data_IF_339533020546
#
_entry.id   IF_339533020546
#
_cell.length_a   1.000
_cell.length_b   1.000
_cell.length_c   1.000
_cell.angle_alpha   90.00
_cell.angle_beta   90.00
_cell.angle_gamma   90.00
#
_symmetry.space_group_name_H-M   'P 1'
#
loop_
_entity.id
_entity.type
_entity.pdbx_description
1 polymer ?
#
# COMPACT_ATOMS: atom_id res chain seq x y z
N UNK A 1 -1.12 -37.03 5.96
CA UNK A 1 -1.61 -35.59 6.62
C UNK A 1 -0.21 -35.11 7.17
N UNK A 2 0.18 -33.39 7.30
CA UNK A 2 -0.84 -32.37 7.18
C UNK A 2 -0.59 -31.03 6.04
N UNK A 3 -0.80 -30.82 5.08
CA UNK A 3 -0.38 -29.45 4.98
C UNK A 3 -1.65 -28.50 5.50
N UNK A 4 -0.49 -27.37 6.35
CA UNK A 4 -1.03 -26.59 6.98
C UNK A 4 -1.79 -25.38 6.33
N UNK A 5 -3.74 -25.57 6.67
CA UNK A 5 -4.42 -24.41 6.52
C UNK A 5 -3.64 -23.19 6.50
N UNK A 6 -3.74 -22.44 5.23
CA UNK A 6 -3.48 -20.49 5.90
C UNK A 6 -3.58 -19.56 4.58
N UNK A 7 -3.71 -20.19 3.32
CA UNK A 7 -4.60 -18.69 2.52
C UNK A 7 -5.32 -19.84 1.59
N UNK A 8 -6.75 -20.09 2.25
CA UNK A 8 -8.18 -19.99 1.71
C UNK A 8 -8.59 -18.72 1.82
N UNK A 9 -8.12 -17.88 0.97
CA UNK A 9 -9.38 -16.42 0.65
C UNK A 9 -8.91 -16.45 -1.08
N UNK A 10 -9.40 -17.58 -1.95
CA UNK A 10 -9.35 -17.94 -3.13
C UNK A 10 -10.57 -17.87 -3.45
N UNK A 11 -11.95 -17.06 -2.98
CA UNK A 11 -12.78 -17.49 -3.31
C UNK A 11 -13.26 -16.68 -4.43
N UNK A 12 -13.03 -17.07 -5.72
CA UNK A 12 -13.67 -16.11 -7.30
C UNK A 12 -13.57 -14.86 -7.17
N UNK A 13 -12.64 -14.00 -7.64
CA UNK A 13 -12.07 -12.92 -8.27
C UNK A 13 -12.08 -13.06 -9.44
N UNK A 14 -13.10 -13.69 -10.41
CA UNK A 14 -12.46 -13.77 -11.85
C UNK A 14 -12.99 -11.86 -12.38
N UNK A 15 -13.73 -11.50 -12.26
CA UNK A 15 -13.74 -10.00 -11.92
C UNK A 15 -12.76 -9.03 -11.43
N UNK A 16 -11.61 -9.30 -10.64
CA UNK A 16 -10.86 -8.61 -10.49
C UNK A 16 -9.36 -8.43 -11.62
N UNK A 17 -10.15 -7.37 -12.08
CA UNK A 17 -9.17 -6.69 -13.38
C UNK A 17 -7.96 -5.50 -12.44
N UNK A 18 -6.87 -6.00 -12.85
CA UNK A 18 -5.49 -5.46 -12.09
C UNK A 18 -6.16 -3.60 -12.43
N UNK A 19 -5.94 -2.93 -11.46
CA UNK A 19 -5.60 -1.49 -12.09
C UNK A 19 -4.89 -0.99 -12.61
N UNK A 20 -3.84 -1.60 -12.79
CA UNK A 20 -2.67 -1.17 -14.24
C UNK A 20 -3.05 -2.08 -15.68
N UNK A 21 -4.26 -3.04 -15.48
CA UNK A 21 -4.48 -3.88 -16.67
C UNK A 21 -5.72 -2.70 -17.23
N UNK A 22 -6.32 -2.54 -16.25
CA UNK A 22 -7.47 -1.10 -16.28
C UNK A 22 -6.49 0.19 -17.10
N UNK A 23 -6.25 0.88 -17.13
CA UNK A 23 -5.10 1.64 -16.91
C UNK A 23 -5.01 1.48 -18.31
N UNK A 24 -4.21 0.69 -18.74
CA UNK A 24 -3.30 0.42 -19.90
C UNK A 24 -4.28 -0.04 -21.61
N UNK A 25 -5.43 -0.60 -21.22
CA UNK A 25 -6.69 -0.83 -22.32
C UNK A 25 -7.09 0.88 -22.13
N UNK A 26 -7.73 1.66 -21.17
CA UNK A 26 -8.53 2.59 -21.46
C UNK A 26 -7.45 3.29 -21.60
N UNK A 27 -6.00 3.75 -22.04
CA UNK A 27 -5.17 4.57 -22.37
C UNK A 27 -5.18 4.12 -23.36
N UNK A 28 -5.47 3.08 -24.23
CA UNK A 28 -5.37 2.86 -25.53
C UNK A 28 -6.88 3.07 -26.36
N UNK A 29 -7.85 3.23 -25.45
CA UNK A 29 -8.86 2.90 -26.27
C UNK A 29 -9.19 5.08 -26.11
N UNK A 30 -8.88 5.20 -25.15
CA UNK A 30 -9.14 6.81 -24.76
C UNK A 30 -8.39 7.90 -26.19
N UNK A 31 -7.08 7.38 -26.47
CA UNK A 31 -5.96 7.65 -27.68
C UNK A 31 -6.83 7.20 -28.66
N UNK A 32 -7.37 6.62 -29.08
CA UNK A 32 -8.18 6.04 -30.42
C UNK A 32 -9.29 6.77 -30.58
N UNK A 33 -10.29 6.89 -29.14
CA UNK A 33 -11.74 7.72 -29.38
C UNK A 33 -11.31 9.28 -29.32
N UNK A 34 -10.35 9.55 -28.96
CA UNK A 34 -9.79 11.27 -29.58
C UNK A 34 -9.71 11.70 -30.69
N UNK A 35 -8.84 10.57 -31.53
CA UNK A 35 -9.08 10.74 -32.75
C UNK A 35 -9.65 10.84 -33.41
N UNK A 36 -10.58 9.43 -33.64
CA UNK A 36 -11.93 9.29 -33.79
C UNK A 36 -13.03 10.87 -33.52
N UNK A 37 -12.80 11.33 -32.30
CA UNK A 37 -13.64 12.56 -32.24
C UNK A 37 -13.01 13.70 -32.88
N UNK A 38 -12.17 13.75 -33.25
CA UNK A 38 -11.30 14.98 -33.88
C UNK A 38 -11.58 14.74 -35.71
N UNK A 39 -11.54 13.85 -35.69
CA UNK A 39 -11.48 12.92 -37.17
C UNK A 39 -13.49 13.16 -37.25
N UNK A 40 -14.02 13.21 -36.86
CA UNK A 40 -15.52 13.58 -36.72
C UNK A 40 -15.73 15.17 -36.40
N UNK A 41 -15.41 15.97 -35.92
CA UNK A 41 -15.40 17.37 -35.77
C UNK A 41 -14.85 18.08 -37.11
N UNK A 42 -13.24 17.30 -37.65
CA UNK A 42 -12.81 17.58 -38.60
C UNK A 42 -13.92 17.61 -39.93
N UNK A 43 -14.58 16.38 -40.09
CA UNK A 43 -16.00 16.05 -41.33
C UNK A 43 -17.14 17.19 -41.16
N UNK A 44 -17.10 17.58 -39.87
CA UNK A 44 -18.25 18.19 -39.37
C UNK A 44 -18.13 19.97 -39.84
N UNK A 45 -16.74 20.09 -40.13
CA UNK A 45 -16.61 21.34 -40.74
C UNK A 45 -16.43 21.25 -41.79
N UNK A 46 -15.88 20.60 -42.79
CA UNK A 46 -16.07 19.88 -43.66
C UNK A 46 -17.66 20.12 -44.79
N UNK A 47 -18.06 19.45 -43.66
CA UNK A 47 -19.86 19.02 -44.18
C UNK A 47 -20.46 20.98 -44.28
N UNK A 48 -20.15 21.55 -43.09
CA UNK A 48 -20.28 23.17 -42.58
C UNK A 48 -19.60 23.95 -44.22
N UNK A 49 -18.66 23.70 -44.57
CA UNK A 49 -18.04 24.53 -45.83
C UNK A 49 -18.76 24.02 -46.96
N UNK A 50 -19.17 22.84 -47.32
CA UNK A 50 -19.66 22.39 -48.30
C UNK A 50 -21.00 23.20 -48.65
N UNK A 51 -21.66 23.15 -47.78
CA UNK A 51 -23.05 23.98 -47.10
C UNK A 51 -22.85 25.08 -47.76
N UNK A 52 -21.84 25.73 -46.80
CA UNK A 52 -21.80 27.38 -47.72
C UNK A 52 -21.00 27.70 -48.87
N UNK A 53 -20.43 26.56 -49.46
CA UNK A 53 -20.19 26.29 -50.83
C UNK A 53 -21.60 25.72 -52.08
N UNK A 54 -22.80 25.51 -51.30
CA UNK A 54 -23.55 25.30 -52.05
C UNK A 54 -24.21 26.45 -52.16
N UNK A 55 -24.43 27.42 -51.04
CA UNK A 55 -25.19 28.50 -50.92
C UNK A 55 -24.43 29.68 -51.90
N UNK A 56 -23.01 29.45 -52.12
CA UNK A 56 -22.74 30.31 -53.22
C UNK A 56 -22.58 30.56 -54.56
N UNK A 57 -23.23 28.65 -55.07
CA UNK A 57 -23.49 28.46 -56.07
C UNK A 57 -24.54 28.70 -56.57
N UNK A 58 -25.57 28.68 -55.70
CA UNK A 58 -27.14 28.85 -55.74
C UNK A 58 -27.38 30.70 -55.58
N UNK A 59 -26.46 31.23 -55.33
CA UNK A 59 -26.37 32.95 -55.52
C UNK A 59 -25.87 33.19 -56.85
N UNK A 60 -24.78 32.32 -57.39
CA UNK A 60 -24.40 32.59 -58.70
C UNK A 60 -25.03 31.92 -60.03
N UNK A 61 -26.14 30.92 -59.36
CA UNK A 61 -26.97 30.50 -60.40
C UNK A 61 -26.62 29.19 -60.97
N UNK A 62 -24.91 28.95 -60.58
CA UNK A 62 -24.59 27.77 -61.08
C UNK A 62 -25.48 26.16 -60.86
N UNK A 63 -26.49 26.67 -60.24
CA UNK A 63 -27.33 24.95 -59.76
C UNK A 63 -28.42 25.84 -59.68
N UNK A 64 -29.72 24.98 -59.65
CA UNK A 64 -31.17 25.18 -59.68
C UNK A 64 -31.78 25.02 -58.32
N UNK A 65 -33.23 26.01 -57.71
CA UNK A 65 -33.35 25.74 -56.13
C UNK A 65 -33.04 24.59 -56.04
N UNK A 66 -33.88 23.42 -56.85
CA UNK A 66 -34.57 21.90 -56.58
C UNK A 66 -33.27 21.20 -56.20
N UNK A 67 -32.44 21.58 -56.73
CA UNK A 67 -30.75 20.63 -56.67
C UNK A 67 -30.38 21.20 -55.32
N UNK A 68 -30.16 22.24 -55.43
CA UNK A 68 -30.06 23.05 -53.80
C UNK A 68 -30.49 22.57 -52.47
N UNK A 69 -31.81 22.08 -52.04
CA UNK A 69 -32.88 21.59 -51.85
C UNK A 69 -32.16 20.29 -51.62
N UNK A 70 -32.13 19.54 -52.25
CA UNK A 70 -31.72 18.25 -52.71
C UNK A 70 -30.55 17.64 -51.80
N UNK A 71 -29.34 18.22 -52.47
CA UNK A 71 -28.20 18.68 -51.93
C UNK A 71 -28.26 19.14 -50.18
N UNK A 72 -28.66 19.76 -49.83
CA UNK A 72 -28.68 20.65 -48.86
C UNK A 72 -29.77 19.42 -47.37
N UNK A 73 -30.37 18.78 -48.00
CA UNK A 73 -31.07 18.00 -47.22
C UNK A 73 -30.26 16.22 -46.75
N UNK A 74 -29.73 16.26 -48.17
CA UNK A 74 -28.75 15.15 -47.81
C UNK A 74 -27.70 15.40 -46.82
N UNK A 75 -26.98 16.62 -46.99
CA UNK A 75 -25.64 16.96 -46.42
C UNK A 75 -26.04 17.43 -45.13
N UNK A 76 -27.47 18.10 -44.60
CA UNK A 76 -28.13 17.86 -43.19
C UNK A 76 -28.34 16.82 -42.44
N UNK A 77 -28.67 16.16 -43.31
CA UNK A 77 -28.96 14.53 -42.85
C UNK A 77 -27.65 13.80 -42.05
N UNK A 78 -26.91 13.96 -43.03
CA UNK A 78 -25.38 13.41 -42.91
C UNK A 78 -24.61 14.25 -41.46
N UNK A 79 -24.83 15.71 -41.48
CA UNK A 79 -24.35 16.38 -40.51
C UNK A 79 -25.12 15.79 -38.74
N UNK A 80 -26.41 15.52 -39.04
CA UNK A 80 -27.23 14.92 -37.98
C UNK A 80 -26.60 13.67 -37.61
N UNK A 81 -26.29 12.88 -38.10
CA UNK A 81 -25.78 11.77 -37.99
C UNK A 81 -24.27 11.65 -37.41
N UNK A 82 -23.45 11.94 -38.19
CA UNK A 82 -22.27 12.67 -37.24
C UNK A 82 -22.24 13.32 -36.28
N UNK A 83 -23.02 14.05 -35.39
CA UNK A 83 -23.47 15.19 -34.56
C UNK A 83 -24.08 13.89 -33.43
N UNK A 84 -24.31 12.84 -33.75
CA UNK A 84 -25.11 12.05 -33.00
C UNK A 84 -23.88 11.16 -32.64
N UNK A 85 -22.93 10.71 -33.42
CA UNK A 85 -21.54 9.79 -33.11
C UNK A 85 -21.00 10.80 -32.49
N UNK A 86 -20.54 11.89 -32.50
CA UNK A 86 -19.86 12.80 -31.47
C UNK A 86 -20.43 12.91 -30.16
N UNK A 87 -21.44 12.69 -30.03
CA UNK A 87 -22.09 12.52 -28.27
C UNK A 87 -21.86 11.45 -28.26
N UNK A 88 -21.99 10.17 -28.76
CA UNK A 88 -21.76 8.70 -28.18
C UNK A 88 -20.29 8.68 -27.84
N UNK A 89 -19.43 9.58 -29.09
CA UNK A 89 -17.49 9.02 -28.38
C UNK A 89 -17.37 10.29 -27.08
N UNK A 90 -17.77 11.22 -27.34
CA UNK A 90 -17.89 12.33 -26.32
C UNK A 90 -18.44 11.40 -24.86
N UNK A 91 -19.43 10.68 -24.95
CA UNK A 91 -20.10 10.19 -23.30
C UNK A 91 -18.80 9.05 -23.16
N UNK A 92 -17.89 7.93 -23.97
CA UNK A 92 -17.51 7.13 -23.81
C UNK A 92 -16.08 7.88 -23.60
N UNK A 93 -15.81 9.24 -24.09
CA UNK A 93 -14.25 9.69 -23.01
C UNK A 93 -14.76 9.92 -21.86
N UNK A 94 -15.93 10.49 -21.55
CA UNK A 94 -16.13 10.80 -19.87
C UNK A 94 -15.89 9.47 -19.23
N UNK A 95 -16.61 8.24 -20.00
CA UNK A 95 -16.70 7.15 -18.62
C UNK A 95 -15.08 6.64 -18.95
N UNK A 96 -14.39 6.66 -19.51
CA UNK A 96 -12.97 6.06 -19.81
C UNK A 96 -12.21 7.09 -18.78
N UNK A 97 -12.75 8.60 -18.77
CA UNK A 97 -11.58 9.28 -17.66
C UNK A 97 -12.08 9.13 -16.40
N UNK A 98 -13.89 8.55 -16.08
CA UNK A 98 -14.28 8.54 -14.57
C UNK A 98 -13.30 6.66 -14.42
N UNK A 99 -13.32 6.23 -15.18
CA UNK A 99 -13.11 4.46 -14.73
C UNK A 99 -11.00 4.51 -14.45
N UNK A 100 -10.44 5.70 -15.48
CA UNK A 100 -8.72 5.83 -15.27
C UNK A 100 -9.01 6.73 -13.48
N UNK A 101 -9.26 7.75 -13.07
CA UNK A 101 -9.93 8.13 -12.16
C UNK A 101 -9.71 6.90 -11.03
N UNK A 102 -11.03 6.60 -11.16
CA UNK A 102 -11.05 5.28 -10.31
C UNK A 102 -10.13 4.50 -10.21
N UNK A 103 -9.54 4.24 -11.27
CA UNK A 103 -8.31 3.39 -11.15
C UNK A 103 -7.35 3.54 -10.38
N UNK A 104 -6.70 4.64 -10.66
CA UNK A 104 -5.44 5.49 -9.89
C UNK A 104 -5.64 5.77 -8.49
N UNK A 105 -6.83 5.69 -7.80
CA UNK A 105 -7.51 5.94 -6.77
C UNK A 105 -7.03 4.53 -5.72
N UNK A 106 -7.64 3.52 -6.61
CA UNK A 106 -7.25 2.22 -5.94
C UNK A 106 -6.06 1.57 -5.92
N UNK A 107 -5.11 2.34 -6.67
CA UNK A 107 -3.42 2.09 -7.20
C UNK A 107 -2.95 2.57 -5.62
N UNK A 108 -2.79 4.39 -5.53
CA UNK A 108 -2.97 4.84 -4.38
C UNK A 108 -2.82 4.28 -3.55
N UNK A 109 -4.73 3.97 -3.06
CA UNK A 109 -4.54 2.88 -1.81
C UNK A 109 -3.87 1.79 -1.65
N UNK A 110 -3.60 1.15 -2.60
CA UNK A 110 -2.77 -0.04 -2.63
C UNK A 110 -1.32 0.03 -1.81
N UNK A 111 -0.81 1.30 -2.62
CA UNK A 111 0.76 2.03 -2.55
C UNK A 111 0.87 2.24 -1.09
N UNK A 112 -0.14 3.14 -0.54
CA UNK A 112 -0.27 3.39 0.74
C UNK A 112 -0.52 1.77 2.07
N UNK A 113 -1.13 1.39 1.37
CA UNK A 113 -1.42 -0.26 2.14
C UNK A 113 0.17 -1.06 2.08
N UNK A 114 0.72 -0.54 1.23
CA UNK A 114 2.26 -1.66 0.85
C UNK A 114 3.14 -0.80 2.17
N UNK A 115 3.30 0.52 2.03
CA UNK A 115 3.83 1.12 2.49
C UNK A 115 3.84 1.17 4.40
N UNK A 116 2.45 0.71 4.77
CA UNK A 116 2.16 0.92 5.93
C UNK A 116 2.63 -0.70 6.70
N UNK A 117 2.25 -1.25 5.72
CA UNK A 117 2.65 -2.92 5.70
C UNK A 117 4.09 -3.06 6.04
N UNK A 118 4.66 -2.40 4.90
CA UNK A 118 6.34 -2.58 5.08
C UNK A 118 7.00 -1.69 6.36
N UNK A 119 6.27 -0.65 6.50
CA UNK A 119 6.65 0.15 7.97
C UNK A 119 6.18 -0.71 9.03
N UNK A 120 5.17 -1.39 9.53
CA UNK A 120 4.36 -2.31 10.68
C UNK A 120 5.62 -3.55 10.78
N UNK A 121 6.08 -3.88 9.77
CA UNK A 121 7.45 -5.03 9.14
C UNK A 121 8.57 -4.45 9.85
N UNK A 122 8.75 -3.61 9.71
CA UNK A 122 10.22 -2.78 9.81
C UNK A 122 9.70 -2.58 11.23
N UNK A 123 9.61 -2.44 11.68
CA UNK A 123 8.81 -2.13 13.52
C UNK A 123 9.00 -3.50 13.87
N UNK A 124 8.34 -4.48 13.41
CA UNK A 124 8.44 -6.18 13.90
C UNK A 124 9.87 -5.83 13.85
N UNK A 125 10.30 -5.90 13.14
CA UNK A 125 11.92 -6.57 12.42
C UNK A 125 12.84 -5.79 13.52
N UNK A 126 12.72 -4.70 13.62
CA UNK A 126 13.39 -3.61 14.58
C UNK A 126 13.30 -4.39 16.38
N UNK A 127 11.92 -4.35 16.67
CA UNK A 127 11.28 -4.97 17.73
C UNK A 127 11.99 -6.16 18.57
N UNK A 128 12.55 -7.05 16.99
CA UNK A 128 12.99 -8.47 17.42
C UNK A 128 14.17 -8.78 17.30
N UNK A 129 14.96 -7.89 16.82
CA UNK A 129 16.45 -7.31 17.05
C UNK A 129 16.71 -6.67 18.66
N UNK A 130 15.94 -6.07 19.08
CA UNK A 130 16.13 -5.33 20.36
C UNK A 130 15.71 -6.32 21.57
N UNK A 131 14.72 -7.29 21.06
CA UNK A 131 13.94 -8.40 21.90
C UNK A 131 15.21 -9.28 21.95
N UNK A 132 15.94 -9.72 21.30
CA UNK A 132 16.89 -10.94 21.09
C UNK A 132 18.03 -10.03 21.30
N UNK A 133 18.88 -8.86 21.84
CA UNK A 133 19.81 -8.40 22.45
C UNK A 133 19.57 -8.83 23.76
N UNK A 134 18.20 -8.03 24.16
CA UNK A 134 17.89 -7.96 25.71
C UNK A 134 17.66 -9.37 26.09
N UNK A 135 17.21 -10.71 25.09
CA UNK A 135 17.25 -11.49 25.84
C UNK A 135 18.75 -12.18 26.40
N UNK A 136 19.69 -11.84 25.57
CA UNK A 136 20.77 -12.38 25.61
C UNK A 136 21.45 -11.99 26.81
N UNK A 137 21.12 -10.45 27.00
CA UNK A 137 21.92 -9.58 28.29
C UNK A 137 20.67 -9.94 29.70
N UNK A 138 19.43 -10.53 29.43
CA UNK A 138 18.92 -11.22 30.80
C UNK A 138 19.53 -12.48 31.16
N UNK A 139 19.91 -13.74 30.10
CA UNK A 139 20.44 -14.45 30.33
C UNK A 139 21.85 -14.16 31.06
N UNK A 140 23.05 -13.50 30.77
CA UNK A 140 23.70 -13.30 31.25
C UNK A 140 23.61 -12.52 32.74
N UNK A 141 22.09 -11.83 33.05
CA UNK A 141 21.64 -11.51 34.80
C UNK A 141 21.27 -12.64 35.42
N UNK A 142 20.77 -13.72 34.22
CA UNK A 142 20.78 -15.16 35.64
C UNK A 142 21.59 -15.80 35.78
N UNK A 143 22.55 -15.71 34.72
CA UNK A 143 23.70 -16.22 35.41
C UNK A 143 24.59 -15.71 36.45
N UNK A 144 24.57 -14.37 36.28
CA UNK A 144 25.06 -14.06 37.53
C UNK A 144 24.64 -13.70 38.70
N UNK A 145 23.28 -14.27 38.82
CA UNK A 145 22.39 -14.32 40.30
C UNK A 145 23.01 -15.54 40.33
N UNK A 146 23.07 -16.66 39.59
CA UNK A 146 23.41 -17.66 40.08
C UNK A 146 24.72 -18.06 40.61
N UNK A 147 25.31 -17.39 40.25
CA UNK A 147 27.08 -17.55 40.52
C UNK A 147 27.22 -16.73 42.20
N UNK A 148 26.65 -15.76 42.24
CA UNK A 148 26.39 -14.80 43.54
C UNK A 148 25.56 -16.09 44.27
N UNK A 149 24.43 -16.88 43.94
CA UNK A 149 24.21 -17.28 45.05
C UNK A 149 25.14 -18.72 45.63
N UNK A 150 25.74 -18.92 44.46
CA UNK A 150 27.07 -19.94 44.71
C UNK A 150 27.99 -19.66 45.36
N UNK A 151 28.52 -18.57 45.36
CA UNK A 151 29.90 -17.97 46.06
C UNK A 151 29.58 -17.99 47.26
N UNK A 152 28.11 -17.65 47.56
CA UNK A 152 27.18 -17.58 49.20
C UNK A 152 27.30 -18.51 49.93
N UNK A 153 26.54 -20.05 49.08
CA UNK A 153 27.04 -21.14 49.54
C UNK A 153 28.29 -21.75 49.84
N UNK A 154 29.82 -21.21 49.06
CA UNK A 154 30.91 -21.40 49.41
C UNK A 154 31.18 -20.71 50.70
N UNK A 155 30.70 -19.62 50.97
CA UNK A 155 30.81 -18.54 51.80
C UNK A 155 30.39 -19.43 52.97
N UNK A 156 28.77 -19.93 53.18
CA UNK A 156 28.70 -20.48 54.55
C UNK A 156 29.15 -21.68 54.78
N UNK A 157 29.83 -22.77 53.56
CA UNK A 157 30.50 -23.93 54.03
C UNK A 157 31.96 -23.19 54.78
N UNK A 158 32.38 -22.50 54.35
CA UNK A 158 33.74 -21.73 54.98
C UNK A 158 33.14 -21.10 56.66
N UNK A 159 32.22 -20.82 56.19
CA UNK A 159 31.57 -20.39 57.96
C UNK A 159 31.64 -21.45 58.98
N UNK A 160 31.08 -22.74 58.40
CA UNK A 160 31.01 -23.82 59.42
C UNK A 160 32.17 -24.56 59.45
N UNK A 161 33.14 -24.28 58.90
CA UNK A 161 34.54 -25.07 58.72
C UNK A 161 35.53 -24.21 59.79
N UNK A 162 34.74 -23.15 60.45
CA UNK A 162 35.57 -21.81 61.39
C UNK A 162 36.50 -21.21 60.59
N UNK A 163 36.32 -21.08 59.07
CA UNK A 163 37.82 -20.79 58.27
C UNK A 163 38.03 -19.05 57.70
N UNK A 164 36.70 -18.35 58.29
CA UNK A 164 36.44 -17.40 57.96
C UNK A 164 35.52 -16.61 59.67
N UNK A 165 35.68 -15.44 59.94
CA UNK A 165 35.40 -14.43 61.22
C UNK A 165 33.73 -14.07 60.60
N UNK A 166 33.08 -14.28 61.85
CA UNK A 166 31.92 -14.16 61.93
C UNK A 166 31.47 -12.71 61.26
N UNK A 167 32.42 -11.55 61.81
CA UNK A 167 32.23 -10.17 61.02
C UNK A 167 32.38 -9.93 59.31
N UNK A 168 33.85 -10.90 58.76
CA UNK A 168 33.55 -11.11 57.38
C UNK A 168 32.29 -11.92 57.15
N UNK A 169 31.76 -12.81 57.50
CA UNK A 169 30.44 -13.18 57.27
C UNK A 169 29.74 -11.94 57.02
N UNK A 170 28.94 -11.14 57.89
CA UNK A 170 29.02 -10.69 58.07
C UNK A 170 28.86 -9.33 56.43
N UNK A 171 29.97 -8.86 56.82
CA UNK A 171 30.56 -8.16 55.56
C UNK A 171 30.18 -8.69 54.02
N UNK A 172 30.10 -9.91 53.66
CA UNK A 172 29.93 -10.49 53.18
C UNK A 172 28.56 -11.00 52.27
N UNK A 173 28.07 -11.17 53.19
CA UNK A 173 26.29 -11.73 53.25
C UNK A 173 25.73 -9.52 52.56
N UNK A 174 26.29 -8.45 53.61
CA UNK A 174 25.67 -7.32 53.41
C UNK A 174 26.53 -7.04 51.49
N UNK A 175 26.89 -7.26 51.40
CA UNK A 175 27.48 -6.80 50.06
C UNK A 175 26.96 -7.92 48.80
N UNK A 176 26.40 -9.05 49.32
CA UNK A 176 25.60 -10.26 48.79
C UNK A 176 24.20 -9.56 48.00
N UNK A 177 23.90 -9.02 49.52
CA UNK A 177 22.51 -9.01 49.28
C UNK A 177 22.17 -7.36 48.18
N UNK A 178 23.27 -6.57 48.56
CA UNK A 178 23.30 -4.89 47.63
C UNK A 178 23.38 -5.64 45.91
N UNK A 179 24.04 -6.72 46.07
CA UNK A 179 24.78 -7.35 44.24
C UNK A 179 23.10 -7.68 43.83
N UNK A 180 22.53 -8.51 44.52
CA UNK A 180 21.30 -9.47 44.68
C UNK A 180 19.98 -8.46 44.14
N UNK A 181 20.13 -7.10 44.97
CA UNK A 181 18.83 -5.72 45.05
C UNK A 181 18.88 -5.33 43.30
N UNK A 182 20.88 -4.90 43.20
CA UNK A 182 21.16 -4.49 41.58
C UNK A 182 20.52 -4.93 40.31
N UNK A 183 20.67 -6.44 40.63
CA UNK A 183 20.13 -7.75 39.59
C UNK A 183 18.61 -7.47 39.61
N UNK A 184 17.93 -7.31 40.48
CA UNK A 184 16.72 -7.75 40.62
C UNK A 184 16.09 -6.26 39.76
N UNK A 185 16.55 -5.01 40.50
CA UNK A 185 15.98 -4.09 39.25
C UNK A 185 16.14 -4.01 37.92
N UNK A 186 17.19 -4.53 37.89
CA UNK A 186 17.43 -4.63 35.95
C UNK A 186 17.34 -6.13 35.76
N UNK A 187 17.45 -7.00 35.99
CA UNK A 187 15.86 -8.08 35.94
C UNK A 187 14.20 -7.81 35.44
N UNK A 188 14.15 -6.79 36.53
CA UNK A 188 12.53 -6.19 36.52
C UNK A 188 12.40 -5.20 34.74
N UNK A 189 13.39 -4.86 34.63
CA UNK A 189 13.52 -3.41 33.82
C UNK A 189 13.40 -4.00 32.60
N UNK A 190 14.31 -5.38 32.09
CA UNK A 190 14.85 -6.30 31.13
C UNK A 190 13.44 -6.80 30.77
N UNK A 191 12.72 -7.37 31.72
CA UNK A 191 11.17 -7.90 31.93
C UNK A 191 9.99 -7.41 31.14
N UNK A 192 10.32 -5.93 31.63
CA UNK A 192 8.91 -5.41 30.99
C UNK A 192 9.43 -4.65 29.93
N UNK A 193 10.66 -4.07 29.11
CA UNK A 193 11.13 -3.86 28.45
C UNK A 193 10.66 -4.76 27.07
N UNK A 194 11.06 -6.32 27.27
CA UNK A 194 11.07 -7.74 26.70
C UNK A 194 9.45 -8.11 26.50
N UNK A 195 8.86 -7.65 26.95
CA UNK A 195 7.31 -7.48 27.04
C UNK A 195 6.71 -6.43 26.19
N UNK A 196 7.08 -5.39 26.44
CA UNK A 196 6.43 -4.25 25.38
C UNK A 196 6.66 -4.67 23.71
N UNK A 197 8.42 -5.18 23.63
CA UNK A 197 8.60 -5.58 22.45
C UNK A 197 7.72 -6.91 21.85
N UNK A 198 7.43 -8.16 22.56
CA UNK A 198 6.86 -8.73 22.48
C UNK A 198 5.29 -8.51 21.82
N UNK A 199 4.84 -6.98 22.68
CA UNK A 199 3.54 -7.04 21.92
C UNK A 199 3.94 -6.00 20.43
N UNK A 200 4.86 -5.32 20.40
CA UNK A 200 4.89 -4.45 19.35
C UNK A 200 4.91 -5.75 17.88
N UNK A 201 6.04 -7.12 18.17
CA UNK A 201 6.27 -8.35 17.24
C UNK A 201 4.27 -8.50 16.84
N UNK A 202 3.68 -8.92 18.11
CA UNK A 202 2.83 -9.80 18.09
C UNK A 202 1.48 -9.05 17.21
N UNK A 203 1.68 -7.55 17.16
CA UNK A 203 0.71 -6.73 16.56
C UNK A 203 0.78 -6.70 15.06
#
# INVERSE_FOLDING_TARGET
MSHGSGFRQGGEDYLYLDPKEVLAQYSVEWVALRQSYEEVKARLLQVQTELTALDQKLKKGEITEQEHLQQYRERWTTSTQMIEVKREVESRLYDIQREIRAANKKLKEMEEEKLKREHIEQEKSNALVEWMALKQGFDLVMERRKNITTEMDKIELRRRADKISDAEYRGARVAQIRQLAELRTLETDIKNRLGELLEIIRK
#
